data_IF_659404541449
#
_entry.id   IF_659404541449
#
_cell.length_a   1.000
_cell.length_b   1.000
_cell.length_c   1.000
_cell.angle_alpha   90.00
_cell.angle_beta   90.00
_cell.angle_gamma   90.00
#
_symmetry.space_group_name_H-M   'P 1'
#
loop_
_entity.id
_entity.type
_entity.pdbx_description
1 polymer ?
#
# COMPACT_ATOMS: atom_id res chain seq x y z
N UNK A 1 -15.52 11.13 -10.74
CA UNK A 1 -15.05 10.07 -9.80
C UNK A 1 -14.50 10.41 -8.10
N UNK A 2 -15.35 10.25 -7.14
CA UNK A 2 -15.20 10.16 -5.86
C UNK A 2 -13.95 9.70 -5.54
N UNK A 3 -13.14 10.52 -4.92
CA UNK A 3 -11.71 10.52 -4.47
C UNK A 3 -12.16 9.87 -2.87
N UNK A 4 -11.77 8.99 -2.46
CA UNK A 4 -12.25 7.99 -1.07
C UNK A 4 -11.61 8.46 0.07
N UNK A 5 -11.30 10.20 -0.19
CA UNK A 5 -10.34 10.61 1.16
C UNK A 5 -8.76 10.11 1.94
N UNK A 6 -9.28 8.88 1.48
CA UNK A 6 -7.70 8.07 1.27
C UNK A 6 -6.53 8.35 1.00
N UNK A 7 -5.62 9.05 2.08
CA UNK A 7 -4.09 9.82 1.83
C UNK A 7 -3.43 8.62 1.27
N UNK A 8 -2.37 9.06 0.51
CA UNK A 8 -0.93 7.72 0.13
C UNK A 8 -0.51 7.31 1.56
N UNK A 9 -0.64 8.39 2.66
CA UNK A 9 0.67 7.78 4.02
C UNK A 9 -0.79 7.11 4.72
N UNK A 10 -1.58 7.19 4.11
CA UNK A 10 -2.80 6.42 5.23
C UNK A 10 -2.89 4.81 4.90
N UNK A 11 -2.58 4.76 3.51
CA UNK A 11 -2.43 3.42 2.94
C UNK A 11 -0.78 2.97 3.45
N UNK A 12 0.06 3.74 3.19
CA UNK A 12 1.33 3.32 3.92
C UNK A 12 0.96 2.56 5.37
N UNK A 13 0.20 3.71 6.31
CA UNK A 13 0.16 2.99 7.71
C UNK A 13 -0.86 2.23 7.39
N UNK A 14 -1.52 1.90 7.10
CA UNK A 14 -2.39 0.03 6.65
C UNK A 14 -1.15 -0.93 6.45
N UNK A 15 -0.45 -0.39 5.54
CA UNK A 15 0.38 -1.89 5.50
C UNK A 15 1.39 -1.65 6.24
N UNK A 16 2.15 -1.15 6.94
CA UNK A 16 3.10 -1.11 8.29
C UNK A 16 1.86 -2.42 9.11
N UNK A 17 1.13 -1.41 9.82
CA UNK A 17 0.29 -1.66 10.59
C UNK A 17 -0.21 -3.45 10.48
N UNK A 18 -0.25 -3.69 8.74
CA UNK A 18 -0.70 -5.02 8.77
C UNK A 18 0.95 -5.76 8.89
N UNK A 19 2.19 -5.60 9.00
CA UNK A 19 3.29 -5.94 9.16
C UNK A 19 4.22 -6.09 7.59
N UNK A 20 3.95 -5.26 6.34
CA UNK A 20 4.18 -5.28 5.40
C UNK A 20 5.70 -4.53 6.09
N UNK A 21 6.57 -5.27 4.83
CA UNK A 21 7.83 -4.70 5.29
C UNK A 21 8.16 -4.03 3.90
N UNK A 22 9.29 -2.72 3.91
CA UNK A 22 9.59 -2.04 2.73
C UNK A 22 11.16 -2.77 1.95
N UNK A 23 10.76 -3.16 0.77
CA UNK A 23 11.72 -4.40 0.32
C UNK A 23 12.60 -3.60 -0.67
N UNK A 24 12.50 -2.14 -0.97
CA UNK A 24 12.86 -1.18 -1.99
C UNK A 24 11.88 -0.11 -2.89
N UNK A 25 12.62 0.90 -3.43
CA UNK A 25 12.26 1.61 -4.00
C UNK A 25 12.40 1.62 -5.22
N UNK A 26 11.55 1.76 -6.56
CA UNK A 26 11.96 1.76 -7.99
C UNK A 26 11.18 3.30 -8.19
N UNK A 27 12.34 4.41 -8.42
CA UNK A 27 11.08 5.25 -9.10
C UNK A 27 10.51 6.40 -7.88
N UNK A 28 9.07 6.53 -8.56
CA UNK A 28 8.57 7.30 -7.24
C UNK A 28 7.41 6.39 -6.73
N UNK A 29 7.96 5.03 -6.58
CA UNK A 29 7.31 3.80 -5.77
C UNK A 29 7.97 3.23 -4.83
N UNK A 30 7.53 3.27 -3.73
CA UNK A 30 7.77 1.94 -2.51
C UNK A 30 7.48 0.61 -2.78
N UNK A 31 7.85 -0.26 -2.90
CA UNK A 31 7.50 -1.69 -2.66
C UNK A 31 7.30 -2.01 -1.71
N UNK A 32 6.29 -2.82 -0.87
CA UNK A 32 6.05 -3.04 0.40
C UNK A 32 5.44 -4.61 -0.36
N UNK A 33 6.73 -5.94 0.72
CA UNK A 33 5.85 -7.15 0.92
C UNK A 33 5.86 -7.55 2.12
N UNK A 34 4.58 -8.51 2.23
CA UNK A 34 4.42 -9.29 3.78
C UNK A 34 4.92 -11.04 4.00
N UNK A 35 5.49 -11.34 4.85
CA UNK A 35 6.09 -12.43 4.98
C UNK A 35 5.14 -13.31 5.07
N UNK A 36 3.46 -13.32 5.35
CA UNK A 36 2.73 -14.05 4.42
C UNK A 36 2.42 -14.48 3.38
N UNK A 37 2.64 -13.76 2.22
CA UNK A 37 2.74 -13.61 1.00
C UNK A 37 4.22 -13.22 0.10
N UNK A 38 4.99 -14.14 0.53
CA UNK A 38 6.39 -14.19 0.10
C UNK A 38 6.68 -14.22 -1.63
N UNK A 39 7.12 -13.20 -2.52
CA UNK A 39 7.29 -12.59 -3.32
C UNK A 39 5.80 -11.88 -4.42
N UNK A 40 4.97 -11.53 -3.15
CA UNK A 40 3.91 -10.26 -3.74
C UNK A 40 4.61 -9.31 -2.91
N UNK A 41 4.55 -8.07 -3.85
CA UNK A 41 4.99 -6.95 -3.74
C UNK A 41 4.37 -5.91 -4.15
N UNK A 42 3.85 -4.76 -3.35
CA UNK A 42 3.08 -3.95 -3.64
C UNK A 42 3.35 -2.74 -3.60
N UNK A 43 3.46 -1.80 -4.92
CA UNK A 43 3.51 -0.56 -5.00
C UNK A 43 2.98 0.34 -4.66
N UNK A 44 3.43 0.98 -3.63
CA UNK A 44 2.73 2.54 -3.68
C UNK A 44 3.57 3.77 -3.49
N UNK A 45 3.04 4.95 -4.37
CA UNK A 45 3.91 5.94 -4.67
C UNK A 45 4.12 6.38 -3.57
N UNK A 46 5.43 7.23 -3.77
CA UNK A 46 5.86 8.13 -2.43
C UNK A 46 5.71 9.64 -2.51
N UNK A 47 4.83 10.12 -1.31
CA UNK A 47 4.35 11.27 -0.86
C UNK A 47 5.21 12.11 -1.10
N UNK A 48 6.75 12.42 -1.27
CA UNK A 48 7.78 13.19 -1.18
C UNK A 48 7.87 13.80 -2.56
N UNK A 49 7.46 13.30 -3.37
CA UNK A 49 7.62 13.83 -5.05
C UNK A 49 6.57 14.49 -5.62
N UNK A 50 5.22 14.59 -4.84
CA UNK A 50 3.91 15.32 -4.65
C UNK A 50 4.20 16.58 -3.98
N UNK A 51 5.10 17.40 -3.72
CA UNK A 51 4.93 18.48 -2.91
C UNK A 51 3.32 18.93 -3.03
N UNK A 52 2.99 19.45 -1.49
CA UNK A 52 1.71 20.12 -1.35
C UNK A 52 0.17 19.41 -1.42
N UNK A 53 -0.39 19.30 -0.28
CA UNK A 53 -1.71 19.28 -0.13
C UNK A 53 -2.74 17.75 -0.44
N UNK A 54 -2.46 17.07 0.27
CA UNK A 54 -3.41 16.30 0.41
C UNK A 54 -4.43 15.95 -1.14
N UNK A 55 -3.50 15.10 -2.21
CA UNK A 55 -3.93 14.27 -3.76
C UNK A 55 -4.15 12.87 -2.71
N UNK A 56 -5.39 12.59 -2.61
CA UNK A 56 -6.03 11.44 -2.43
C UNK A 56 -5.24 10.15 -3.60
N UNK A 57 -5.40 9.48 -2.37
CA UNK A 57 -4.50 7.89 -3.40
C UNK A 57 -5.08 8.06 -5.08
N UNK A 58 -4.63 7.45 -5.89
CA UNK A 58 -5.55 7.41 -6.71
C UNK A 58 -6.42 5.97 -6.69
N UNK A 59 -7.14 6.05 -7.12
CA UNK A 59 -8.60 4.99 -6.41
C UNK A 59 -7.89 3.69 -6.98
N UNK A 60 -7.36 3.75 -7.96
CA UNK A 60 -6.40 2.21 -8.56
C UNK A 60 -5.29 1.50 -7.44
N UNK A 61 -4.76 2.38 -6.81
CA UNK A 61 -3.88 2.55 -5.87
C UNK A 61 -4.50 2.23 -4.83
N UNK A 62 -5.58 2.54 -4.14
CA UNK A 62 -6.04 1.92 -2.77
C UNK A 62 -6.65 0.76 -3.25
N UNK A 63 -7.37 0.47 -4.13
CA UNK A 63 -7.92 -0.83 -4.95
C UNK A 63 -7.04 -2.07 -4.35
N UNK A 64 -6.02 -1.91 -4.83
CA UNK A 64 -5.04 -2.37 -5.05
C UNK A 64 -4.29 -3.17 -3.19
N UNK A 65 -4.29 -1.71 -2.47
CA UNK A 65 -3.62 -1.55 -1.47
C UNK A 65 -4.69 -2.97 -0.58
N UNK A 66 -6.01 -2.20 -1.05
CA UNK A 66 -7.41 -3.05 -0.39
C UNK A 66 -7.52 -4.82 -0.52
N UNK A 67 -7.02 -5.12 -1.92
CA UNK A 67 -6.76 -6.13 -2.44
C UNK A 67 -6.02 -6.98 -1.76
N UNK A 68 -4.71 -6.20 -1.91
CA UNK A 68 -3.77 -7.47 -1.07
C UNK A 68 -3.68 -7.21 0.71
N UNK A 69 -3.98 -6.16 1.45
CA UNK A 69 -4.63 -6.62 2.53
C UNK A 69 -5.47 -7.49 2.84
N UNK A 70 -6.42 -7.83 2.13
CA UNK A 70 -7.43 -8.68 1.85
C UNK A 70 -6.84 -10.62 1.80
N UNK A 71 -5.92 -10.62 0.96
CA UNK A 71 -4.68 -11.49 0.69
C UNK A 71 -4.08 -11.73 1.74
N UNK A 72 -3.61 -10.71 2.59
CA UNK A 72 -2.71 -11.10 3.70
C UNK A 72 -4.01 -11.62 4.62
N UNK A 73 -5.19 -11.40 5.22
CA UNK A 73 -5.80 -11.68 5.97
C UNK A 73 -6.21 -13.15 5.91
N UNK A 74 -6.39 -13.37 4.79
CA UNK A 74 -7.07 -14.85 3.90
C UNK A 74 -5.72 -15.47 4.53
N UNK A 75 -4.50 -15.05 4.01
CA UNK A 75 -3.24 -15.70 3.91
C UNK A 75 -2.68 -15.88 5.63
N UNK A 76 -3.01 -15.10 6.69
CA UNK A 76 -3.08 -14.93 7.45
C UNK A 76 -4.14 -16.52 8.55
N UNK A 77 -5.31 -16.04 8.41
CA UNK A 77 -6.49 -17.15 8.57
C UNK A 77 -5.97 -18.26 8.50
N UNK A 78 -4.96 -18.26 7.47
CA UNK A 78 -4.62 -19.71 6.84
C UNK A 78 -3.48 -20.64 7.84
N UNK A 79 -2.71 -20.22 8.46
CA UNK A 79 -1.75 -20.31 9.34
C UNK A 79 -2.12 -20.26 10.71
#
# INVERSE_FOLDING_TARGET
MPSSGITTGELIRKLLDAECQHIGSKGSHRYFEHAVLPGEKIPVPHAAQLSAKGKDASYIVEKNVKKFLKKIEKAKKLV
#
